data_IF_749215837887
#
_entry.id   IF_749215837887
#
_cell.length_a   1.000
_cell.length_b   1.000
_cell.length_c   1.000
_cell.angle_alpha   90.00
_cell.angle_beta   90.00
_cell.angle_gamma   90.00
#
_symmetry.space_group_name_H-M   'P 1'
#
loop_
_entity.id
_entity.type
_entity.pdbx_description
1 polymer ?
#
# COMPACT_ATOMS: atom_id res chain seq x y z
N UNK A 1 6.83 10.47 16.26
CA UNK A 1 7.32 9.44 16.10
C UNK A 1 8.47 8.64 17.12
N UNK A 2 8.73 9.67 17.87
CA UNK A 2 9.65 9.21 18.78
C UNK A 2 9.43 8.32 20.04
N UNK A 3 8.45 8.06 20.16
CA UNK A 3 8.13 7.07 21.52
C UNK A 3 7.82 5.58 20.82
N UNK A 4 7.86 5.52 19.39
CA UNK A 4 7.69 4.34 19.04
C UNK A 4 8.44 3.41 18.72
N UNK A 5 8.07 1.99 19.38
CA UNK A 5 9.35 0.68 18.93
C UNK A 5 10.02 0.97 18.02
N UNK A 6 11.08 0.80 18.16
CA UNK A 6 12.04 0.68 16.21
C UNK A 6 11.55 -0.24 15.60
N UNK A 7 11.02 -1.33 15.79
CA UNK A 7 10.66 -2.55 15.18
C UNK A 7 8.77 -2.02 14.69
N UNK A 8 8.73 -1.19 14.91
CA UNK A 8 7.22 -1.19 14.51
C UNK A 8 7.13 -0.05 13.89
N UNK A 9 7.91 1.06 13.66
CA UNK A 9 7.88 1.92 12.54
C UNK A 9 7.84 1.85 11.60
N UNK A 10 8.46 0.77 11.01
CA UNK A 10 8.21 0.04 9.72
C UNK A 10 6.80 -0.37 9.42
N UNK A 11 6.11 -0.94 10.32
CA UNK A 11 4.75 -1.09 9.90
C UNK A 11 3.68 -0.30 9.92
N UNK A 12 3.92 0.68 10.74
CA UNK A 12 3.36 1.98 10.61
C UNK A 12 3.40 2.79 9.34
N UNK A 13 4.84 3.27 9.13
CA UNK A 13 4.94 3.75 7.39
C UNK A 13 4.39 2.34 6.72
N UNK A 14 4.55 0.84 6.36
CA UNK A 14 3.64 0.41 5.56
C UNK A 14 2.46 0.76 5.46
N UNK A 15 1.59 0.13 6.53
CA UNK A 15 0.27 0.95 6.84
C UNK A 15 -0.42 2.40 5.95
N UNK A 16 0.09 3.48 6.74
CA UNK A 16 0.23 5.13 5.62
C UNK A 16 1.13 4.80 4.35
N UNK A 17 1.80 4.30 4.10
CA UNK A 17 2.66 4.56 2.47
C UNK A 17 1.42 3.89 1.87
N UNK A 18 0.71 2.74 2.30
CA UNK A 18 -0.44 2.38 1.60
C UNK A 18 -1.65 2.35 1.30
N UNK A 19 -2.09 2.90 2.38
CA UNK A 19 -3.66 4.12 2.55
C UNK A 19 -2.91 5.41 1.58
N UNK A 20 -1.62 5.78 1.77
CA UNK A 20 -2.14 6.92 1.06
C UNK A 20 -1.80 7.05 -0.43
N UNK A 21 -1.04 5.88 -0.81
CA UNK A 21 -0.25 5.51 -2.71
C UNK A 21 -2.14 5.03 -3.16
N UNK A 22 -2.47 4.24 -2.09
CA UNK A 22 -4.03 3.43 -2.53
C UNK A 22 -4.73 4.68 -2.76
N UNK A 23 -5.15 5.66 -1.72
CA UNK A 23 -6.03 6.84 -1.97
C UNK A 23 -5.71 7.83 -3.20
N UNK A 24 -3.96 7.99 -3.32
CA UNK A 24 -3.87 9.06 -4.54
C UNK A 24 -3.75 7.90 -5.70
N UNK A 25 -3.48 6.93 -5.67
CA UNK A 25 -4.31 6.46 -6.76
C UNK A 25 -5.56 6.15 -7.81
N UNK A 26 -6.44 6.12 -6.51
CA UNK A 26 -7.58 6.13 -6.85
C UNK A 26 -8.45 7.74 -7.48
N UNK A 27 -7.63 8.58 -6.47
CA UNK A 27 -7.90 10.38 -7.30
C UNK A 27 -7.37 10.41 -7.98
N UNK A 28 -6.10 9.87 -8.65
CA UNK A 28 -5.56 10.00 -9.38
C UNK A 28 -6.63 9.60 -10.92
N UNK A 29 -7.01 7.91 -10.77
CA UNK A 29 -7.79 7.36 -11.59
C UNK A 29 -9.59 8.01 -11.69
N UNK A 30 -10.04 8.77 -10.72
CA UNK A 30 -10.86 9.36 -10.48
C UNK A 30 -10.83 11.10 -11.61
N UNK A 31 -9.59 11.81 -11.20
CA UNK A 31 -9.43 12.64 -11.91
C UNK A 31 -9.56 12.14 -13.69
N UNK A 32 -8.95 11.51 -14.21
CA UNK A 32 -8.49 11.20 -15.42
C UNK A 32 -10.12 11.05 -16.20
N UNK A 33 -10.96 10.20 -15.29
CA UNK A 33 -12.27 9.64 -15.46
C UNK A 33 -12.91 11.13 -15.63
N UNK A 34 -13.29 12.24 -14.87
CA UNK A 34 -13.44 13.94 -15.04
C UNK A 34 -13.02 14.48 -15.68
N UNK A 35 -11.59 13.62 -17.06
CA UNK A 35 -11.30 14.48 -17.71
C UNK A 35 -9.98 15.77 -17.69
N UNK A 36 -9.58 15.75 -16.53
CA UNK A 36 -8.66 16.71 -15.44
C UNK A 36 -7.51 17.09 -16.81
N UNK A 37 -7.20 17.68 -17.16
CA UNK A 37 -6.78 18.42 -18.57
C UNK A 37 -4.71 18.21 -17.73
N UNK A 38 -3.95 17.41 -19.16
CA UNK A 38 -2.72 16.82 -18.68
C UNK A 38 -2.76 15.66 -17.62
N UNK A 39 -3.56 14.68 -17.41
CA UNK A 39 -3.15 13.61 -16.83
C UNK A 39 -4.07 12.82 -17.80
N UNK A 40 -3.33 11.46 -17.59
CA UNK A 40 -3.57 10.13 -18.82
C UNK A 40 -2.56 9.20 -18.69
N UNK A 41 -3.13 8.10 -18.63
CA UNK A 41 -2.45 6.43 -18.65
C UNK A 41 -1.09 6.74 -19.85
N UNK A 42 -0.42 5.51 -18.54
CA UNK A 42 1.09 5.49 -19.09
C UNK A 42 1.17 4.50 -20.33
N UNK A 43 1.60 4.86 -21.35
CA UNK A 43 1.56 3.92 -22.60
C UNK A 43 2.68 4.30 -23.64
N UNK A 44 3.55 2.77 -24.04
CA UNK A 44 4.15 2.80 -25.03
C UNK A 44 3.57 1.82 -26.26
N UNK A 45 4.18 2.93 -27.63
CA UNK A 45 3.41 2.44 -28.12
C UNK A 45 0.91 2.24 -28.47
N UNK A 46 1.47 0.99 -28.15
CA UNK A 46 -0.05 0.45 -28.62
C UNK A 46 -0.52 -0.04 -26.87
N UNK A 47 0.69 -0.46 -26.06
CA UNK A 47 0.73 -1.39 -25.16
C UNK A 47 0.83 -0.38 -23.93
N UNK A 48 -0.70 -0.18 -23.00
CA UNK A 48 -0.70 0.31 -21.50
C UNK A 48 -0.01 -0.87 -20.53
N UNK A 49 0.56 -0.15 -20.21
CA UNK A 49 1.57 -0.33 -18.57
C UNK A 49 0.96 -0.43 -17.91
N UNK A 50 0.54 -1.55 -17.17
CA UNK A 50 -0.49 -1.01 -15.82
C UNK A 50 0.44 -1.17 -14.75
N UNK A 51 0.32 -0.12 -13.82
CA UNK A 51 1.38 0.16 -12.80
C UNK A 51 1.43 -0.90 -11.49
N UNK A 52 0.23 -1.99 -11.42
CA UNK A 52 0.81 -3.24 -11.00
C UNK A 52 2.35 -4.02 -11.14
N UNK A 53 3.07 -3.86 -12.44
CA UNK A 53 4.57 -4.22 -12.39
C UNK A 53 4.93 -3.77 -12.20
N UNK A 54 5.16 -2.27 -11.63
CA UNK A 54 6.27 -1.27 -10.87
C UNK A 54 6.13 -1.82 -9.76
N UNK A 55 4.81 -1.75 -9.03
CA UNK A 55 4.34 -2.48 -7.30
C UNK A 55 5.14 -4.14 -7.12
N UNK A 56 4.88 -4.67 -8.34
CA UNK A 56 5.97 -6.29 -7.98
C UNK A 56 7.19 -5.57 -7.94
N UNK A 57 7.95 -5.13 -8.86
CA UNK A 57 9.37 -5.22 -8.96
C UNK A 57 9.88 -4.45 -8.05
N UNK A 58 9.29 -3.22 -7.62
CA UNK A 58 9.59 -2.77 -5.63
C UNK A 58 8.83 -3.74 -5.00
N UNK A 59 8.78 -4.88 -4.80
CA UNK A 59 8.26 -5.47 -3.79
C UNK A 59 9.12 -6.96 -3.48
N UNK A 60 9.81 -7.12 -4.83
CA UNK A 60 10.94 -8.02 -5.14
C UNK A 60 12.02 -7.39 -4.97
N UNK A 61 12.48 -6.06 -5.28
CA UNK A 61 13.49 -5.05 -4.46
C UNK A 61 13.47 -5.04 -2.65
N UNK A 62 12.40 -4.45 -2.71
CA UNK A 62 11.84 -4.38 -1.00
C UNK A 62 12.65 -5.64 -0.15
N UNK A 63 11.29 -7.10 -0.83
CA UNK A 63 12.23 -8.18 -0.05
C UNK A 63 13.73 -8.85 -0.16
N UNK A 64 14.11 -8.67 -1.41
CA UNK A 64 15.65 -8.98 -1.42
C UNK A 64 16.62 -8.03 -0.36
N UNK A 65 15.82 -6.63 -0.18
CA UNK A 65 17.32 -5.94 0.11
C UNK A 65 16.81 -5.85 1.74
N UNK A 66 15.41 -6.73 1.98
CA UNK A 66 15.11 -6.62 3.63
C UNK A 66 15.87 -7.86 3.98
N UNK A 67 16.15 -8.71 3.48
CA UNK A 67 17.24 -9.80 3.98
C UNK A 67 18.74 -9.66 4.15
N UNK A 68 19.09 -8.15 3.81
CA UNK A 68 20.43 -8.26 3.52
C UNK A 68 20.53 -7.30 4.85
N UNK A 69 19.97 -6.41 5.65
CA UNK A 69 19.59 -5.41 6.53
C UNK A 69 18.97 -5.09 7.37
N UNK A 70 19.18 -5.26 8.48
CA UNK A 70 18.18 -4.99 9.20
C UNK A 70 18.41 -4.28 10.85
N UNK A 71 19.06 -3.35 10.51
CA UNK A 71 18.85 -2.33 11.63
C UNK A 71 17.26 -1.85 11.65
N UNK A 72 17.13 -0.94 12.51
CA UNK A 72 15.55 -0.39 12.95
C UNK A 72 15.32 0.40 11.90
N UNK A 73 16.24 1.22 11.20
CA UNK A 73 16.16 2.75 10.37
C UNK A 73 15.96 2.14 9.15
N UNK A 74 16.61 1.34 8.64
CA UNK A 74 16.39 -0.08 7.31
C UNK A 74 15.20 -0.54 7.28
N UNK A 75 14.45 -1.20 8.52
CA UNK A 75 12.79 -1.68 8.31
C UNK A 75 12.37 -0.63 8.28
N UNK A 76 12.16 0.55 8.74
CA UNK A 76 11.75 1.60 9.02
C UNK A 76 11.44 1.88 7.19
N UNK A 77 12.03 2.49 6.49
CA UNK A 77 12.31 2.65 5.19
C UNK A 77 11.91 1.70 4.41
N UNK A 78 11.91 0.24 4.31
CA UNK A 78 11.46 -0.75 3.72
C UNK A 78 10.00 -1.28 3.93
N UNK A 79 9.57 -0.78 5.02
CA UNK A 79 8.12 -0.83 5.34
C UNK A 79 7.75 0.15 4.57
N UNK A 80 7.98 1.70 4.54
CA UNK A 80 7.12 2.10 3.75
C UNK A 80 7.26 2.03 2.22
N UNK A 81 8.52 1.62 1.81
CA UNK A 81 8.46 1.19 0.25
C UNK A 81 7.91 -0.35 -0.05
N UNK A 82 7.67 -1.06 1.04
CA UNK A 82 6.77 -2.39 1.15
C UNK A 82 5.22 -1.45 0.73
N UNK A 83 4.77 -0.83 2.20
CA UNK A 83 3.29 -0.05 1.91
C UNK A 83 2.79 0.37 0.56
N UNK A 84 4.19 1.10 -0.06
CA UNK A 84 3.66 1.55 -1.65
C UNK A 84 3.65 1.12 -2.75
N UNK A 85 4.48 -0.39 -2.71
CA UNK A 85 4.55 -1.41 -3.75
C UNK A 85 3.39 -2.28 -3.63
N UNK A 86 2.88 -2.16 -2.83
CA UNK A 86 1.79 -3.56 -2.48
C UNK A 86 0.55 -2.59 -2.58
N UNK A 87 0.37 -1.17 -2.61
CA UNK A 87 -0.73 -0.28 -2.91
C UNK A 87 -0.82 -0.43 -4.27
N UNK A 88 0.24 -0.36 -5.12
CA UNK A 88 0.31 -0.01 -6.92
C UNK A 88 -0.20 -1.60 -6.96
N UNK A 89 0.03 -2.76 -6.26
CA UNK A 89 -0.70 -3.64 -6.94
C UNK A 89 -2.08 -4.12 -6.45
N UNK A 90 -2.48 -3.94 -5.07
CA UNK A 90 -3.99 -3.75 -5.38
C UNK A 90 -4.88 -3.26 -5.49
N UNK A 91 -4.16 -2.00 -6.20
CA UNK A 91 -5.14 -1.07 -7.11
C UNK A 91 -5.49 -2.09 -7.81
N UNK A 92 -4.90 -2.43 -9.28
CA UNK A 92 -5.36 -3.14 -9.77
C UNK A 92 -5.37 -4.76 -9.62
N UNK A 93 -5.80 -4.85 -8.35
CA UNK A 93 -6.14 -6.76 -8.11
C UNK A 93 -7.26 -6.90 -8.86
N UNK A 94 -8.36 -6.24 -9.12
CA UNK A 94 -9.70 -6.75 -9.65
C UNK A 94 -8.91 -7.14 -11.27
N UNK A 95 -8.36 -6.71 -11.69
CA UNK A 95 -7.44 -7.22 -13.25
C UNK A 95 -6.35 -8.05 -13.24
N UNK A 96 -5.99 -8.46 -11.73
CA UNK A 96 -5.29 -9.64 -11.07
C UNK A 96 -5.93 -10.73 -10.76
N UNK A 97 -7.32 -10.47 -11.04
CA UNK A 97 -8.02 -11.84 -10.27
C UNK A 97 -9.22 -11.97 -11.49
N UNK A 98 -10.19 -11.10 -12.25
CA UNK A 98 -10.75 -11.25 -13.31
C UNK A 98 -10.08 -11.35 -14.99
N UNK A 99 -8.94 -12.05 -15.15
CA UNK A 99 -8.85 -11.66 -16.44
C UNK A 99 -10.04 -11.90 -17.57
N UNK A 100 -11.27 -12.09 -17.19
CA UNK A 100 -11.92 -11.75 -18.23
C UNK A 100 -13.20 -11.26 -17.78
N UNK A 101 -13.54 -10.31 -18.75
CA UNK A 101 -14.54 -8.98 -18.29
C UNK A 101 -15.99 -9.20 -18.14
N UNK A 102 -16.37 -10.80 -17.24
CA UNK A 102 -18.11 -11.12 -17.43
C UNK A 102 -17.88 -11.27 -15.91
N UNK A 103 -17.93 -10.72 -14.93
CA UNK A 103 -19.10 -11.38 -14.26
C UNK A 103 -19.99 -9.87 -13.56
N UNK A 104 -19.62 -9.29 -12.45
CA UNK A 104 -20.32 -7.75 -11.92
C UNK A 104 -19.99 -6.04 -12.14
N UNK A 105 -19.88 -5.93 -13.47
CA UNK A 105 -20.45 -4.34 -13.52
C UNK A 105 -19.97 -3.24 -12.58
N UNK A 106 -18.50 -3.49 -11.74
CA UNK A 106 -18.09 -1.91 -11.15
C UNK A 106 -16.38 -2.53 -11.25
N UNK A 107 -16.19 -1.91 -12.19
CA UNK A 107 -14.73 -1.90 -12.53
C UNK A 107 -13.70 -1.11 -11.14
N UNK A 108 -13.13 -1.97 -10.79
CA UNK A 108 -12.51 -1.06 -9.12
C UNK A 108 -13.14 -1.44 -7.66
N UNK A 109 -14.20 -2.37 -7.80
CA UNK A 109 -15.28 -2.55 -6.75
C UNK A 109 -14.23 -3.27 -5.98
N UNK A 110 -13.50 -4.62 -6.14
CA UNK A 110 -13.15 -5.32 -6.03
C UNK A 110 -11.64 -4.81 -5.21
N UNK A 111 -10.77 -3.60 -5.88
CA UNK A 111 -9.68 -3.26 -5.59
C UNK A 111 -10.15 -2.67 -4.11
N UNK A 112 -10.96 -1.68 -4.27
CA UNK A 112 -11.36 -0.83 -2.87
C UNK A 112 -11.78 -1.42 -1.68
N UNK A 113 -12.45 -2.90 -2.18
CA UNK A 113 -13.05 -3.66 -0.79
C UNK A 113 -11.93 -4.06 -0.01
N UNK A 114 -11.24 -4.98 -0.99
CA UNK A 114 -9.62 -5.61 -0.21
C UNK A 114 -8.51 -4.18 0.06
N UNK A 115 -8.65 -3.20 -0.62
CA UNK A 115 -7.85 -2.22 0.74
C UNK A 115 -8.45 -1.31 1.76
N UNK A 116 -9.83 -1.18 2.01
CA UNK A 116 -10.51 -1.31 3.01
C UNK A 116 -10.29 -1.98 3.72
N UNK A 117 -10.57 -3.85 3.71
CA UNK A 117 -9.99 -4.50 4.51
C UNK A 117 -8.52 -4.79 5.06
N UNK A 118 -7.96 -4.63 3.77
CA UNK A 118 -6.10 -4.40 4.33
C UNK A 118 -5.62 -2.96 5.78
N UNK A 119 -6.44 -1.75 5.27
CA UNK A 119 -6.46 -0.83 6.17
C UNK A 119 -7.38 -0.95 7.61
N UNK A 120 -8.33 -1.67 7.63
CA UNK A 120 -8.87 -1.85 8.86
C UNK A 120 -8.58 -2.86 9.63
N UNK A 121 -8.36 -4.14 8.78
CA UNK A 121 -7.37 -5.07 9.88
C UNK A 121 -5.67 -4.92 10.31
N UNK A 122 -4.93 -4.40 9.39
CA UNK A 122 -3.90 -3.80 9.93
C UNK A 122 -4.08 -2.08 10.35
N UNK A 123 -4.65 -2.06 10.72
CA UNK A 123 -4.65 -0.25 11.17
C UNK A 123 -5.30 -1.01 12.93
N UNK A 124 -6.11 -1.61 12.68
CA UNK A 124 -6.77 -2.51 14.00
C UNK A 124 -5.94 -3.27 14.87
N UNK A 125 -4.69 -3.78 14.40
CA UNK A 125 -4.08 -4.72 15.00
C UNK A 125 -2.76 -3.81 15.29
N UNK A 126 -2.24 -2.69 14.58
CA UNK A 126 -1.85 -1.47 15.36
C UNK A 126 -2.17 -0.57 16.17
N UNK A 127 -3.52 -0.55 16.31
CA UNK A 127 -4.30 0.23 17.65
C UNK A 127 -4.32 -0.67 18.83
N UNK A 128 -4.43 -2.01 18.68
CA UNK A 128 -4.81 -3.12 19.53
C UNK A 128 -3.36 -3.26 20.11
N UNK A 129 -2.57 -3.76 19.81
CA UNK A 129 -1.02 -4.25 20.18
C UNK A 129 -0.06 -2.95 21.04
N UNK A 130 -0.80 -2.32 21.00
CA UNK A 130 -0.04 -0.95 21.70
C UNK A 130 -0.09 -1.55 23.31
N UNK A 131 1.07 -2.15 23.70
CA UNK A 131 1.10 -1.83 25.23
C UNK A 131 0.52 -1.20 25.63
N UNK A 132 -0.03 -1.67 26.93
CA UNK A 132 -0.10 -0.74 27.47
C UNK A 132 0.72 0.03 28.07
N UNK A 133 0.71 1.37 28.99
CA UNK A 133 1.49 2.31 29.61
C UNK A 133 1.63 1.14 30.74
N UNK A 134 3.20 0.86 31.51
CA UNK A 134 3.30 0.64 32.88
C UNK A 134 3.14 1.24 33.27
N UNK A 135 1.64 1.77 34.25
CA UNK A 135 1.53 2.57 35.20
C UNK A 135 3.12 2.96 36.12
N UNK A 136 3.80 3.91 36.08
CA UNK A 136 4.44 4.38 37.16
C UNK A 136 4.30 4.30 38.70
N UNK A 137 3.85 2.80 39.37
CA UNK A 137 4.02 2.79 40.84
C UNK A 137 5.32 3.43 41.26
N UNK A 138 4.95 5.07 41.59
CA UNK A 138 5.41 5.62 42.28
C UNK A 138 5.42 5.07 43.82
N UNK A 139 6.66 4.47 44.59
CA UNK A 139 6.75 4.89 45.68
C UNK A 139 7.13 5.74 46.57
#
# INVERSE_FOLDING_TARGET
MRHVHPTRRGLILAWWGFTATFAGLRALTWAIHVHVRGLGNVQVGRVHIHHYIWGILLLIVVGACGLVERTPVWRTWMGLAFGIGLALVVDEAALLIELKDVYWNRQGGISIAIAIILIGVAGSVLAFTRAPHAETTTR
#
